data_IF_189755978690
#
_entry.id   IF_189755978690
#
_cell.length_a   1.000
_cell.length_b   1.000
_cell.length_c   1.000
_cell.angle_alpha   90.00
_cell.angle_beta   90.00
_cell.angle_gamma   90.00
#
_symmetry.space_group_name_H-M   'P 1'
#
loop_
_entity.id
_entity.type
_entity.pdbx_description
1 polymer ?
#
# COMPACT_ATOMS: atom_id res chain seq x y z
N UNK A 1 -14.84 -15.25 -0.37
CA UNK A 1 -14.73 -16.27 -1.54
C UNK A 1 -15.62 -16.76 -2.74
N UNK A 2 -16.44 -16.58 -2.57
CA UNK A 2 -17.83 -17.04 -3.53
C UNK A 2 -17.25 -16.43 -4.39
N UNK A 3 -17.23 -14.83 -4.03
CA UNK A 3 -17.23 -13.29 -5.48
C UNK A 3 -15.98 -13.89 -6.00
N UNK A 4 -14.61 -14.30 -5.41
CA UNK A 4 -13.26 -14.58 -5.92
C UNK A 4 -14.08 -16.08 -7.41
N UNK A 5 -14.34 -17.10 -6.50
CA UNK A 5 -14.27 -18.30 -7.29
C UNK A 5 -15.40 -17.90 -8.43
N UNK A 6 -16.22 -17.27 -8.33
CA UNK A 6 -17.21 -17.02 -9.49
C UNK A 6 -16.71 -16.04 -10.83
N UNK A 7 -15.19 -15.38 -10.20
CA UNK A 7 -14.65 -14.09 -11.41
C UNK A 7 -13.47 -15.41 -11.92
N UNK A 8 -13.02 -15.88 -10.94
CA UNK A 8 -12.00 -17.01 -11.45
C UNK A 8 -11.95 -17.50 -12.84
N UNK A 9 -10.89 -17.44 -13.46
CA UNK A 9 -11.12 -17.98 -14.64
C UNK A 9 -11.58 -17.02 -15.84
N UNK A 10 -12.04 -15.59 -15.56
CA UNK A 10 -12.82 -14.71 -16.45
C UNK A 10 -12.01 -13.64 -16.95
N UNK A 11 -10.54 -13.28 -16.23
CA UNK A 11 -9.76 -12.61 -16.14
C UNK A 11 -8.59 -12.70 -15.06
N UNK A 12 -7.92 -11.54 -14.83
CA UNK A 12 -6.79 -11.48 -14.03
C UNK A 12 -7.43 -10.82 -12.89
N UNK A 13 -7.45 -11.13 -11.85
CA UNK A 13 -8.48 -10.62 -10.25
C UNK A 13 -7.21 -9.68 -9.24
N UNK A 14 -7.23 -9.00 -9.17
CA UNK A 14 -6.50 -7.76 -8.52
C UNK A 14 -7.17 -7.24 -7.54
N UNK A 15 -6.27 -7.31 -6.36
CA UNK A 15 -7.03 -6.78 -4.51
C UNK A 15 -5.96 -5.95 -4.62
N UNK A 16 -6.63 -4.79 -4.19
CA UNK A 16 -6.06 -3.41 -4.40
C UNK A 16 -6.34 -3.07 -2.50
N UNK A 17 -5.32 -2.25 -2.23
CA UNK A 17 -5.20 -1.36 -0.79
C UNK A 17 -4.48 -0.40 -0.72
N UNK A 18 -5.07 0.78 -0.29
CA UNK A 18 -4.05 1.85 -0.14
C UNK A 18 -3.29 2.27 1.44
N UNK A 19 -1.75 2.35 1.57
CA UNK A 19 -1.60 2.35 2.96
C UNK A 19 -0.90 3.34 2.95
N UNK A 20 -0.26 4.22 4.45
CA UNK A 20 0.08 5.37 4.80
C UNK A 20 1.77 4.83 5.87
N UNK A 21 2.72 4.09 5.04
CA UNK A 21 3.57 4.07 6.08
C UNK A 21 4.65 5.58 6.88
N UNK A 22 4.33 5.35 7.74
CA UNK A 22 5.61 6.48 8.30
C UNK A 22 7.36 6.17 8.35
N UNK A 23 7.61 7.22 8.27
CA UNK A 23 9.09 7.01 8.22
C UNK A 23 9.55 7.44 9.49
N UNK A 24 8.73 7.25 10.75
CA UNK A 24 9.08 7.43 12.07
C UNK A 24 9.87 6.37 12.79
N UNK A 25 10.91 6.64 13.83
CA UNK A 25 11.52 6.04 14.47
C UNK A 25 10.57 5.22 15.55
N UNK A 26 10.31 4.15 15.82
CA UNK A 26 9.74 3.68 17.08
C UNK A 26 10.80 3.47 18.09
N UNK A 27 11.68 3.83 19.18
CA UNK A 27 12.13 3.55 20.16
C UNK A 27 11.17 1.90 20.52
N UNK A 28 12.43 0.99 20.36
CA UNK A 28 12.29 -0.46 21.03
C UNK A 28 12.41 -0.63 22.31
N UNK A 29 14.29 -0.50 22.18
CA UNK A 29 14.57 -1.08 23.41
C UNK A 29 16.05 0.01 23.40
N UNK A 30 16.43 0.54 24.95
CA UNK A 30 17.64 1.30 24.82
C UNK A 30 18.63 1.05 26.36
N UNK A 31 19.76 0.83 26.21
CA UNK A 31 20.98 0.68 27.59
C UNK A 31 21.23 1.87 27.48
N UNK A 32 20.66 2.47 28.49
CA UNK A 32 20.53 3.73 29.44
C UNK A 32 21.20 3.21 30.91
N UNK A 33 22.60 4.29 31.31
CA UNK A 33 23.56 3.79 32.61
C UNK A 33 22.36 4.21 33.85
N UNK A 34 22.83 3.32 35.19
CA UNK A 34 22.02 3.67 35.68
C UNK A 34 22.19 4.61 36.47
N UNK A 35 21.13 5.60 36.79
CA UNK A 35 21.55 7.10 37.65
C UNK A 35 21.32 8.48 36.37
N UNK A 36 21.78 8.13 35.12
CA UNK A 36 21.87 8.98 33.50
C UNK A 36 19.80 8.58 32.98
N UNK A 37 19.94 10.16 32.87
CA UNK A 37 18.37 10.36 32.28
C UNK A 37 19.48 10.52 30.76
N UNK A 38 18.53 10.27 29.84
CA UNK A 38 18.57 10.22 28.34
C UNK A 38 17.43 10.66 27.58
N UNK A 39 17.98 12.29 26.60
CA UNK A 39 16.12 12.62 26.60
C UNK A 39 16.04 11.92 25.13
N UNK A 40 15.28 11.77 24.56
CA UNK A 40 14.92 10.65 23.03
C UNK A 40 13.98 12.51 22.62
N UNK A 41 14.69 12.53 21.29
CA UNK A 41 14.03 13.45 20.63
C UNK A 41 12.82 12.82 19.69
N UNK A 42 11.45 13.12 19.62
CA UNK A 42 10.53 12.56 18.57
C UNK A 42 10.97 13.45 17.83
N UNK A 43 11.04 12.77 16.63
CA UNK A 43 10.57 13.10 15.37
C UNK A 43 9.37 14.26 14.66
N UNK A 44 9.42 15.16 14.86
CA UNK A 44 8.25 16.44 14.66
C UNK A 44 8.11 15.92 13.35
N UNK A 45 9.04 15.12 12.31
CA UNK A 45 8.97 15.01 10.95
C UNK A 45 8.11 14.25 10.02
N UNK A 46 6.72 14.58 10.13
CA UNK A 46 5.85 13.19 9.77
C UNK A 46 5.84 13.45 7.87
N UNK A 47 7.33 12.69 7.94
CA UNK A 47 7.61 12.24 6.18
C UNK A 47 6.27 11.00 5.90
N UNK A 48 5.12 11.06 5.83
CA UNK A 48 4.25 9.86 5.25
C UNK A 48 4.79 9.66 3.87
N UNK A 49 4.94 8.48 3.54
CA UNK A 49 5.06 7.99 2.34
C UNK A 49 3.34 7.81 2.09
N UNK A 50 2.83 8.24 1.07
CA UNK A 50 0.93 7.33 0.89
C UNK A 50 1.88 6.48 -0.74
N UNK A 51 1.20 4.90 -0.23
CA UNK A 51 1.22 4.10 -1.58
C UNK A 51 0.19 3.49 -1.69
N UNK A 52 -0.59 3.42 -3.01
CA UNK A 52 -1.66 2.59 -3.37
C UNK A 52 -1.12 1.78 -3.80
N UNK A 53 -1.52 0.24 -4.10
CA UNK A 53 -0.83 -1.09 -4.04
C UNK A 53 -1.84 -1.85 -4.82
N UNK A 54 -2.08 -2.40 -6.17
CA UNK A 54 -2.98 -3.92 -6.50
C UNK A 54 -2.16 -5.07 -6.72
N UNK A 55 -2.19 -6.16 -5.87
CA UNK A 55 -1.94 -7.45 -6.21
C UNK A 55 -2.28 -8.37 -6.98
N UNK A 56 -2.28 -9.06 -8.05
CA UNK A 56 -2.55 -10.71 -8.74
C UNK A 56 -2.14 -12.31 -8.16
N UNK A 57 -2.86 -12.86 -7.15
CA UNK A 57 -2.59 -13.85 -6.37
C UNK A 57 -2.43 -14.87 -7.50
N UNK A 58 -2.84 -14.91 -8.74
CA UNK A 58 -2.68 -16.25 -9.33
C UNK A 58 -1.51 -16.21 -10.34
N UNK A 59 -0.23 -15.03 -9.89
CA UNK A 59 1.06 -14.55 -11.02
C UNK A 59 1.82 -13.86 -9.84
N UNK A 60 1.11 -13.54 -8.91
CA UNK A 60 2.20 -12.19 -8.20
C UNK A 60 2.41 -10.99 -8.86
N UNK A 61 1.70 -10.72 -9.69
CA UNK A 61 2.18 -9.23 -10.47
C UNK A 61 1.23 -8.10 -9.59
N UNK A 62 2.23 -6.84 -9.81
CA UNK A 62 2.30 -6.48 -8.61
C UNK A 62 2.29 -4.61 -9.54
N UNK A 63 0.75 -4.03 -8.95
CA UNK A 63 1.55 -3.00 -9.63
C UNK A 63 1.14 -1.89 -8.14
N UNK A 64 2.23 -0.62 -8.28
CA UNK A 64 2.16 0.53 -7.08
C UNK A 64 2.08 1.38 -7.59
N UNK A 65 1.88 2.89 -7.11
CA UNK A 65 2.00 3.90 -7.04
C UNK A 65 1.95 4.55 -5.99
N UNK A 66 2.66 5.53 -5.21
CA UNK A 66 2.71 6.94 -4.64
C UNK A 66 2.12 8.16 -4.55
N UNK A 67 1.48 8.61 -3.90
CA UNK A 67 0.77 9.82 -3.72
C UNK A 67 1.17 10.60 -2.94
N UNK A 68 1.56 12.07 -2.69
CA UNK A 68 1.02 13.06 -1.45
C UNK A 68 -0.13 12.75 -1.21
N UNK A 69 -1.31 11.98 -0.96
CA UNK A 69 -2.64 11.78 -0.18
C UNK A 69 -3.41 11.02 -1.23
N UNK A 70 -3.99 10.11 -0.55
CA UNK A 70 -4.88 9.12 -0.77
C UNK A 70 -6.26 10.04 -0.45
N UNK A 71 -6.28 10.46 -1.78
CA UNK A 71 -8.09 10.70 -2.01
C UNK A 71 -8.96 9.82 -2.69
N UNK A 72 -9.94 10.17 -3.22
CA UNK A 72 -10.64 10.28 -4.91
C UNK A 72 -10.21 10.24 -6.08
N UNK A 73 -9.07 11.01 -6.19
CA UNK A 73 -8.62 11.28 -7.60
C UNK A 73 -7.20 11.04 -7.29
N UNK A 74 -6.85 10.63 -6.46
CA UNK A 74 -5.31 9.35 -6.31
C UNK A 74 -5.74 8.14 -6.91
N UNK A 75 -6.97 7.79 -6.16
CA UNK A 75 -7.51 6.42 -6.84
C UNK A 75 -8.13 5.89 -8.05
N UNK A 76 -8.70 7.44 -8.87
CA UNK A 76 -9.31 7.24 -10.06
C UNK A 76 -7.87 6.91 -10.97
N UNK A 77 -6.24 8.14 -10.24
CA UNK A 77 -5.65 7.80 -11.30
C UNK A 77 -4.71 6.33 -10.90
N UNK A 78 -5.04 5.54 -9.81
CA UNK A 78 -4.77 4.88 -9.69
C UNK A 78 -5.08 3.10 -10.78
N UNK A 79 -6.51 3.38 -10.47
CA UNK A 79 -7.19 2.16 -11.16
C UNK A 79 -6.80 2.65 -12.81
N UNK A 80 -6.84 3.65 -13.44
CA UNK A 80 -6.30 4.22 -14.98
C UNK A 80 -5.09 3.56 -14.93
N UNK A 81 -4.16 3.65 -14.32
CA UNK A 81 -2.99 3.18 -14.15
C UNK A 81 -2.85 1.91 -14.30
N UNK A 82 -3.50 1.14 -13.20
CA UNK A 82 -3.81 -0.72 -13.37
C UNK A 82 -4.25 -0.78 -14.91
N UNK A 83 -5.04 -0.22 -15.02
CA UNK A 83 -6.09 -0.44 -16.29
C UNK A 83 -4.99 -0.57 -17.19
N UNK A 84 -4.00 0.58 -17.61
CA UNK A 84 -3.04 1.10 -18.74
C UNK A 84 -2.03 -0.37 -18.28
N UNK A 85 -1.63 -0.60 -17.37
CA UNK A 85 -0.91 -1.88 -17.92
C UNK A 85 -1.52 -3.24 -17.78
N UNK A 86 -2.21 -3.62 -17.67
CA UNK A 86 -2.80 -4.71 -17.98
C UNK A 86 -3.72 -4.48 -19.41
N UNK A 87 -2.95 -4.79 -20.59
CA UNK A 87 -3.16 -4.41 -22.21
C UNK A 87 -3.68 -5.95 -22.23
N UNK A 88 -4.90 -5.94 -22.72
CA UNK A 88 -5.47 -6.88 -23.51
C UNK A 88 -6.33 -8.13 -22.44
N UNK A 89 -6.57 -8.21 -21.15
CA UNK A 89 -7.56 -9.24 -20.62
C UNK A 89 -8.42 -8.48 -19.82
N UNK A 90 -9.44 -8.99 -19.91
CA UNK A 90 -11.17 -8.62 -18.93
C UNK A 90 -10.51 -8.79 -17.59
N UNK A 91 -11.01 -7.95 -16.55
CA UNK A 91 -10.58 -7.68 -15.32
C UNK A 91 -11.67 -7.43 -14.41
N UNK A 92 -11.49 -7.80 -12.67
CA UNK A 92 -12.12 -7.43 -11.57
C UNK A 92 -11.37 -7.22 -10.82
N UNK A 93 -11.74 -5.67 -10.28
CA UNK A 93 -11.13 -5.47 -8.94
C UNK A 93 -11.98 -5.35 -7.81
N UNK A 94 -11.33 -6.13 -6.80
CA UNK A 94 -12.36 -6.28 -5.49
C UNK A 94 -11.50 -5.44 -4.25
N UNK A 95 -12.40 -4.84 -3.76
CA UNK A 95 -11.68 -4.13 -2.54
C UNK A 95 -12.53 -4.78 -1.21
#
# INVERSE_FOLDING_TARGET
MEKYNSLKGKGKIYFGDATHPLHNTILSAGWIRKGERKEVFTNSGRNRVNVFGAISIDDLDIVTRSYDTINQISVCNFLKALEREILMVRKYILF
#
